data_IF_621046363786
#
_entry.id   IF_621046363786
#
_cell.length_a   1.000
_cell.length_b   1.000
_cell.length_c   1.000
_cell.angle_alpha   90.00
_cell.angle_beta   90.00
_cell.angle_gamma   90.00
#
_symmetry.space_group_name_H-M   'P 1'
#
loop_
_entity.id
_entity.type
_entity.pdbx_description
1 polymer ?
#
# COMPACT_ATOMS: atom_id res chain seq x y z
N UNK A 1 -5.67 -17.96 -11.53
CA UNK A 1 -6.18 -16.84 -10.74
C UNK A 1 -7.12 -18.00 -10.11
N UNK A 2 -6.90 -18.04 -8.16
CA UNK A 2 -7.18 -18.92 -7.25
C UNK A 2 -8.48 -18.98 -7.12
N UNK A 3 -9.58 -19.88 -7.14
CA UNK A 3 -10.86 -20.13 -6.62
C UNK A 3 -11.29 -19.29 -6.32
N UNK A 4 -10.75 -19.04 -4.74
CA UNK A 4 -11.62 -17.77 -3.94
C UNK A 4 -11.49 -16.30 -3.83
N UNK A 5 -10.40 -16.05 -5.28
CA UNK A 5 -10.44 -14.55 -5.35
C UNK A 5 -11.42 -13.87 -5.43
N UNK A 6 -11.40 -12.21 -4.89
CA UNK A 6 -12.39 -11.31 -5.24
C UNK A 6 -12.72 -11.04 -6.50
N UNK A 7 -11.77 -11.16 -7.96
CA UNK A 7 -11.67 -11.17 -9.15
C UNK A 7 -12.56 -12.49 -9.70
N UNK A 8 -12.92 -13.32 -8.68
CA UNK A 8 -13.59 -14.54 -9.46
C UNK A 8 -14.49 -15.06 -9.03
N UNK A 9 -14.85 -14.50 -7.10
CA UNK A 9 -16.39 -14.93 -6.78
C UNK A 9 -17.00 -13.94 -7.67
N UNK A 10 -18.79 -14.50 -7.49
CA UNK A 10 -19.97 -13.60 -7.86
C UNK A 10 -20.94 -13.71 -6.41
N UNK A 11 -21.92 -12.61 -6.86
CA UNK A 11 -22.66 -12.65 -6.20
C UNK A 11 -22.76 -12.80 -4.55
N UNK A 12 -23.28 -13.28 -4.24
CA UNK A 12 -23.25 -13.19 -2.57
C UNK A 12 -22.02 -13.36 -2.04
N UNK A 13 -20.89 -14.07 -2.19
CA UNK A 13 -19.37 -13.94 -2.15
C UNK A 13 -18.54 -13.54 -2.19
N UNK A 14 -18.75 -12.54 -3.39
CA UNK A 14 -18.68 -11.53 -3.65
C UNK A 14 -18.59 -10.31 -2.93
N UNK A 15 -19.79 -9.81 -2.95
CA UNK A 15 -20.66 -9.11 -1.75
C UNK A 15 -20.15 -8.78 0.18
N UNK A 16 -20.29 -10.43 0.18
CA UNK A 16 -19.51 -10.29 1.72
C UNK A 16 -17.83 -10.43 1.80
N UNK A 17 -17.15 -10.92 0.69
CA UNK A 17 -15.91 -10.56 1.02
C UNK A 17 -15.47 -9.02 0.61
N UNK A 18 -16.23 -8.36 -0.05
CA UNK A 18 -15.94 -6.80 -0.38
C UNK A 18 -15.94 -6.43 0.95
N UNK A 19 -17.00 -6.59 1.83
CA UNK A 19 -17.55 -5.69 3.17
C UNK A 19 -16.78 -5.71 3.80
N UNK A 20 -16.49 -7.49 4.14
CA UNK A 20 -15.06 -7.47 4.97
C UNK A 20 -14.07 -6.62 4.80
N UNK A 21 -13.02 -6.66 3.36
CA UNK A 21 -12.60 -6.06 3.19
C UNK A 21 -12.46 -4.18 3.72
N UNK A 22 -13.13 -4.30 3.26
CA UNK A 22 -14.28 -2.68 3.53
C UNK A 22 -14.02 -1.86 4.54
N UNK A 23 -14.69 -2.83 5.54
CA UNK A 23 -14.89 -2.49 7.01
C UNK A 23 -13.43 -2.54 7.86
N UNK A 24 -12.34 -3.68 7.15
CA UNK A 24 -11.33 -3.37 7.44
C UNK A 24 -10.81 -2.28 7.32
N UNK A 25 -10.56 -2.36 6.03
CA UNK A 25 -9.83 -0.87 5.47
C UNK A 25 -10.56 0.73 5.48
N UNK A 26 -11.01 1.09 5.43
CA UNK A 26 -11.84 1.70 5.42
C UNK A 26 -12.88 2.30 6.98
N UNK A 27 -12.94 1.91 8.19
CA UNK A 27 -13.68 2.09 9.09
C UNK A 27 -12.21 3.29 10.17
N UNK A 28 -13.31 4.22 10.65
CA UNK A 28 -12.49 5.27 10.57
C UNK A 28 -11.53 5.01 12.03
N UNK A 29 -11.32 3.79 12.84
CA UNK A 29 -10.84 3.21 13.65
C UNK A 29 -9.45 2.84 12.74
N UNK A 30 -9.51 2.02 11.56
CA UNK A 30 -8.44 1.88 10.96
C UNK A 30 -7.79 3.09 10.38
N UNK A 31 -8.18 4.32 9.94
CA UNK A 31 -7.60 5.07 9.08
C UNK A 31 -7.12 5.94 9.84
N UNK A 32 -7.47 6.03 11.10
CA UNK A 32 -6.77 6.28 12.51
C UNK A 32 -5.59 5.66 12.71
N UNK A 33 -5.50 4.38 12.90
CA UNK A 33 -4.27 3.45 13.16
C UNK A 33 -3.15 3.85 11.76
N UNK A 34 -3.79 3.57 10.66
CA UNK A 34 -3.16 3.85 9.41
C UNK A 34 -2.22 5.31 9.41
N UNK A 35 -3.03 6.40 9.66
CA UNK A 35 -2.15 7.18 10.51
C UNK A 35 -0.96 7.42 11.07
N UNK A 36 -1.28 6.89 12.45
CA UNK A 36 0.06 6.88 12.76
C UNK A 36 1.41 5.86 12.28
N UNK A 37 1.04 5.28 11.61
CA UNK A 37 2.06 4.29 11.45
C UNK A 37 2.81 5.27 9.64
N UNK A 38 2.02 5.37 9.11
CA UNK A 38 1.81 6.15 7.34
C UNK A 38 3.15 7.39 7.78
N UNK A 39 2.49 8.40 8.93
CA UNK A 39 3.12 9.70 8.89
C UNK A 39 4.74 9.59 9.41
N UNK A 40 5.11 8.95 10.41
CA UNK A 40 6.34 8.50 10.28
C UNK A 40 7.32 7.79 8.83
N UNK A 41 7.16 6.81 8.70
CA UNK A 41 7.19 6.71 7.44
C UNK A 41 7.40 7.31 6.38
N UNK A 42 6.41 8.51 5.78
CA UNK A 42 6.62 9.41 4.87
C UNK A 42 7.45 10.54 4.80
N UNK A 43 7.44 10.86 6.59
CA UNK A 43 8.55 11.78 6.73
C UNK A 43 10.21 11.36 6.41
N UNK A 44 10.04 10.25 7.23
CA UNK A 44 11.30 9.09 6.91
C UNK A 44 11.46 9.17 5.14
N UNK A 45 10.86 8.80 4.63
CA UNK A 45 10.66 8.38 3.18
C UNK A 45 10.97 10.14 2.66
N UNK A 46 10.74 11.33 2.49
CA UNK A 46 10.68 11.72 2.27
C UNK A 46 12.32 13.07 2.59
N UNK A 47 12.71 12.21 3.82
CA UNK A 47 13.93 13.00 4.22
C UNK A 47 14.98 12.10 3.84
N UNK A 48 15.31 10.66 3.30
CA UNK A 48 15.59 10.21 2.38
C UNK A 48 15.98 10.54 1.11
N UNK A 49 15.11 10.87 0.38
CA UNK A 49 15.05 11.49 -1.16
C UNK A 49 15.72 12.58 -1.18
N UNK A 50 15.51 13.65 0.10
CA UNK A 50 15.82 14.98 -0.05
C UNK A 50 17.79 14.86 -0.22
N UNK A 51 17.75 13.72 0.85
CA UNK A 51 19.69 13.43 0.91
C UNK A 51 20.29 12.56 -0.47
N UNK A 52 19.16 11.84 -1.33
CA UNK A 52 19.81 11.31 -2.62
C UNK A 52 19.89 12.34 -3.79
N UNK A 53 19.38 13.41 -3.89
CA UNK A 53 19.66 14.00 -4.81
C UNK A 53 18.38 13.63 -6.01
N UNK A 54 19.21 13.13 -6.80
CA UNK A 54 18.11 12.74 -7.92
C UNK A 54 17.45 10.89 -7.54
N UNK A 55 15.93 11.10 -7.79
CA UNK A 55 15.62 9.90 -7.74
C UNK A 55 14.63 9.10 -8.63
N UNK A 56 14.22 8.12 -8.83
CA UNK A 56 13.04 7.87 -9.93
C UNK A 56 11.89 7.93 -8.67
N UNK A 57 10.80 8.79 -8.89
CA UNK A 57 9.78 8.96 -8.46
C UNK A 57 8.79 7.74 -7.98
N UNK A 58 8.55 7.16 -9.11
CA UNK A 58 7.87 5.76 -9.30
C UNK A 58 8.39 4.64 -8.35
N UNK A 59 9.69 4.69 -8.63
CA UNK A 59 10.28 3.33 -7.74
C UNK A 59 10.48 3.58 -5.84
N UNK A 60 10.51 5.27 -5.37
CA UNK A 60 10.84 5.23 -4.31
C UNK A 60 9.19 5.21 -3.87
N UNK A 61 8.06 6.08 -4.76
CA UNK A 61 7.30 5.80 -4.45
C UNK A 61 6.29 4.09 -4.20
N UNK A 62 6.80 3.29 -4.79
CA UNK A 62 6.47 1.93 -4.49
C UNK A 62 7.09 1.32 -3.21
N UNK A 63 8.50 1.19 -3.44
CA UNK A 63 8.86 0.69 -1.91
C UNK A 63 8.40 1.17 -0.62
N UNK A 64 8.25 2.53 -0.53
CA UNK A 64 7.28 3.11 0.53
C UNK A 64 6.09 2.27 0.94
N UNK A 65 5.33 2.48 -0.23
CA UNK A 65 3.71 2.17 0.00
C UNK A 65 3.71 0.46 0.72
N UNK A 66 4.75 -0.13 -0.60
CA UNK A 66 5.20 -1.75 -0.14
C UNK A 66 5.16 -1.79 1.05
N UNK A 67 6.36 -1.32 1.66
CA UNK A 67 6.40 -1.35 2.94
C UNK A 67 5.86 -0.89 3.62
N UNK A 68 4.97 0.13 3.57
CA UNK A 68 3.66 0.25 4.51
C UNK A 68 2.78 -0.80 4.52
N UNK A 69 2.33 -1.20 3.71
CA UNK A 69 1.24 -2.36 3.34
C UNK A 69 1.60 -3.14 4.13
N UNK A 70 2.75 -3.55 4.14
CA UNK A 70 3.52 -5.16 4.80
C UNK A 70 3.64 -5.03 6.27
N UNK A 71 3.88 -3.25 6.83
CA UNK A 71 4.02 -3.36 7.97
C UNK A 71 2.64 -3.18 8.53
N UNK A 72 1.58 -2.72 7.81
CA UNK A 72 0.50 -2.46 8.19
C UNK A 72 -0.41 -4.21 8.19
N UNK A 73 -0.23 -4.86 7.44
CA UNK A 73 -0.91 -6.18 7.26
C UNK A 73 -0.27 -7.27 7.54
N UNK A 74 1.19 -6.94 8.22
CA UNK A 74 1.58 -8.29 9.16
C UNK A 74 2.54 -7.95 9.68
N UNK A 75 2.85 -6.69 10.44
CA UNK A 75 3.16 -5.62 11.53
C UNK A 75 5.35 -6.42 11.77
N UNK A 76 5.40 -6.58 10.15
CA UNK A 76 6.78 -6.96 10.60
C UNK A 76 7.79 -5.48 9.35
N UNK A 77 9.12 -5.68 9.89
CA UNK A 77 9.86 -4.59 9.29
C UNK A 77 11.13 -4.69 8.65
N UNK A 78 11.48 -6.47 8.81
CA UNK A 78 12.88 -6.89 8.59
C UNK A 78 12.99 -6.90 6.87
N UNK A 79 13.78 -5.83 6.93
CA UNK A 79 14.42 -5.86 5.45
C UNK A 79 14.50 -6.97 4.46
N UNK A 80 15.46 -7.89 4.82
CA UNK A 80 14.97 -9.02 4.10
C UNK A 80 14.02 -10.19 3.74
N UNK A 81 13.51 -9.99 4.44
CA UNK A 81 11.50 -10.63 4.39
C UNK A 81 10.76 -9.60 3.26
N UNK A 82 11.13 -8.52 3.60
CA UNK A 82 10.44 -7.17 2.41
C UNK A 82 10.51 -7.30 1.05
N UNK A 83 12.17 -7.52 0.91
CA UNK A 83 12.91 -7.45 0.01
C UNK A 83 12.05 -8.73 -0.98
N UNK A 84 12.38 -9.88 0.01
CA UNK A 84 11.95 -11.28 -0.68
C UNK A 84 10.28 -11.36 -0.87
N UNK A 85 9.63 -10.36 -0.62
CA UNK A 85 8.59 -10.24 -0.41
C UNK A 85 7.76 -9.24 -1.71
N UNK A 86 8.69 -8.60 -1.94
CA UNK A 86 8.80 -7.45 -3.38
C UNK A 86 9.32 -8.32 -4.60
N UNK A 87 10.15 -9.43 -4.09
CA UNK A 87 10.18 -10.41 -5.37
C UNK A 87 8.97 -11.12 -5.63
N UNK A 88 8.94 -11.61 -4.82
CA UNK A 88 7.17 -12.44 -5.36
C UNK A 88 6.35 -11.35 -5.74
N UNK A 89 5.84 -10.61 -5.21
CA UNK A 89 5.13 -9.77 -5.57
C UNK A 89 4.94 -9.52 -7.26
N UNK A 90 6.45 -8.99 -7.74
CA UNK A 90 6.55 -8.54 -8.69
C UNK A 90 7.02 -9.60 -9.79
N UNK A 91 7.00 -11.23 -9.30
CA UNK A 91 7.27 -11.99 -9.90
C UNK A 91 5.69 -12.54 -10.62
N UNK A 92 4.40 -12.43 -9.43
CA UNK A 92 3.10 -13.04 -8.84
C UNK A 92 2.11 -11.52 -10.01
N UNK A 93 2.86 -10.50 -10.46
CA UNK A 93 2.13 -9.30 -11.45
C UNK A 93 2.95 -9.58 -12.64
N UNK A 94 4.00 -9.90 -12.82
CA UNK A 94 4.54 -10.10 -14.33
C UNK A 94 3.50 -11.66 -15.24
N UNK A 95 3.70 -12.40 -14.11
CA UNK A 95 2.55 -13.48 -14.59
C UNK A 95 1.39 -13.47 -14.84
N UNK A 96 0.41 -11.97 -14.02
CA UNK A 96 -0.64 -11.88 -14.35
C UNK A 96 -1.03 -11.23 -15.40
N UNK A 97 -0.03 -10.37 -16.08
CA UNK A 97 0.26 -9.94 -17.45
C UNK A 97 0.91 -10.75 -18.73
N UNK A 98 1.36 -11.80 -18.47
CA UNK A 98 1.96 -12.67 -19.29
C UNK A 98 0.47 -13.78 -19.80
N UNK A 99 1.06 -14.24 -21.32
CA UNK A 99 0.57 -14.92 -21.89
C UNK A 99 0.41 -16.31 -20.76
N UNK A 100 -0.82 -16.97 -20.90
CA UNK A 100 -0.88 -18.21 -19.95
C UNK A 100 -0.20 -18.81 -20.38
N UNK A 101 1.20 -19.58 -20.95
CA UNK A 101 2.43 -20.16 -21.02
C UNK A 101 2.52 -20.68 -20.54
N UNK A 102 2.64 -22.25 -19.53
CA UNK A 102 3.41 -23.03 -18.55
C UNK A 102 4.62 -23.00 -19.24
N UNK A 103 5.47 -22.62 -19.48
CA UNK A 103 6.69 -23.30 -19.91
C UNK A 103 8.31 -22.39 -19.05
N UNK A 104 9.05 -23.35 -19.09
CA UNK A 104 10.19 -22.76 -18.75
C UNK A 104 11.06 -21.50 -18.82
N UNK A 105 10.61 -20.90 -18.28
CA UNK A 105 11.71 -19.21 -18.44
C UNK A 105 10.63 -18.25 -18.92
N UNK A 106 8.91 -18.81 -18.92
CA UNK A 106 7.69 -17.89 -18.93
C UNK A 106 7.48 -17.20 -17.58
N UNK A 107 7.39 -15.81 -17.50
CA UNK A 107 6.72 -15.25 -16.67
C UNK A 107 6.12 -16.03 -16.25
N UNK A 108 4.65 -16.08 -16.96
CA UNK A 108 3.85 -17.18 -16.39
C UNK A 108 4.59 -18.44 -15.29
N UNK A 109 4.76 -19.16 -16.08
CA UNK A 109 5.41 -20.20 -15.50
C UNK A 109 6.51 -19.78 -13.63
N UNK A 110 7.20 -18.78 -13.68
CA UNK A 110 7.99 -17.82 -12.72
C UNK A 110 7.03 -17.74 -11.98
N UNK A 111 5.23 -16.76 -11.84
CA UNK A 111 5.09 -16.56 -11.33
C UNK A 111 3.90 -17.90 -10.57
N UNK A 112 3.83 -18.89 -11.11
CA UNK A 112 3.34 -19.96 -10.49
C UNK A 112 4.26 -20.37 -9.46
N UNK A 113 5.69 -20.63 -9.82
CA UNK A 113 6.73 -20.95 -8.49
C UNK A 113 6.49 -19.68 -7.67
N UNK A 114 6.89 -18.71 -7.69
CA UNK A 114 6.57 -17.85 -6.39
C UNK A 114 5.50 -17.73 -5.96
N UNK A 115 4.24 -17.89 -6.69
CA UNK A 115 3.29 -18.41 -5.64
C UNK A 115 2.84 -19.33 -4.33
N UNK A 116 3.74 -20.15 -4.85
CA UNK A 116 4.31 -21.11 -3.72
C UNK A 116 4.80 -21.21 -2.92
N UNK A 117 6.31 -20.35 -3.28
CA UNK A 117 6.81 -19.28 -2.20
C UNK A 117 6.36 -18.62 -1.41
N UNK A 118 4.90 -17.99 -1.60
CA UNK A 118 4.24 -16.61 -1.05
C UNK A 118 3.24 -17.58 0.19
N UNK A 119 2.95 -18.62 -0.46
CA UNK A 119 2.09 -19.37 1.22
C UNK A 119 2.81 -20.08 2.05
N UNK A 120 4.09 -20.41 1.94
CA UNK A 120 4.69 -20.92 2.97
C UNK A 120 5.30 -19.35 3.88
N UNK A 121 5.21 -18.44 3.17
CA UNK A 121 5.78 -17.38 4.00
C UNK A 121 4.68 -16.96 4.52
N UNK A 122 3.43 -16.70 3.91
CA UNK A 122 1.90 -16.02 4.49
C UNK A 122 2.11 -17.04 5.83
N UNK A 123 2.11 -18.43 5.64
CA UNK A 123 1.69 -19.58 6.64
C UNK A 123 2.72 -19.19 7.87
N UNK A 124 3.80 -19.18 8.06
CA UNK A 124 4.99 -18.21 8.30
C UNK A 124 4.38 -17.30 9.16
N UNK A 125 3.59 -16.67 8.93
CA UNK A 125 3.29 -15.33 9.39
C UNK A 125 2.42 -15.47 10.54
N UNK A 126 1.21 -16.24 9.82
CA UNK A 126 -0.02 -16.79 10.84
C UNK A 126 0.50 -17.40 12.03
N UNK A 127 1.25 -18.17 11.87
CA UNK A 127 1.89 -18.96 12.96
C UNK A 127 2.05 -17.71 13.99
N UNK A 128 2.99 -16.97 13.86
CA UNK A 128 3.92 -15.58 14.80
C UNK A 128 2.40 -15.31 15.53
N UNK A 129 1.40 -15.41 15.67
CA UNK A 129 0.28 -14.52 16.24
C UNK A 129 0.41 -12.81 16.19
N UNK A 130 1.11 -12.46 14.73
CA UNK A 130 1.13 -11.27 14.14
C UNK A 130 -0.10 -10.18 14.60
N UNK A 131 -0.23 -9.46 15.42
CA UNK A 131 -1.56 -8.59 15.40
C UNK A 131 -1.61 -7.56 14.47
N UNK A 132 -1.61 -7.90 13.21
CA UNK A 132 -1.69 -6.90 11.83
C UNK A 132 -3.25 -7.34 11.75
N UNK A 133 -3.97 -6.22 12.03
CA UNK A 133 -5.54 -6.09 12.23
C UNK A 133 -5.98 -7.12 12.75
N UNK A 134 -7.44 -6.83 13.61
CA UNK A 134 -8.00 -7.74 14.08
C UNK A 134 -8.62 -8.91 13.29
N UNK A 135 -7.66 -9.70 12.79
CA UNK A 135 -7.84 -10.57 11.72
C UNK A 135 -8.71 -11.50 12.56
N UNK A 136 -9.11 -11.89 13.90
CA UNK A 136 -9.62 -12.52 14.65
C UNK A 136 -10.72 -12.10 14.09
N UNK A 137 -11.37 -11.15 13.73
CA UNK A 137 -13.24 -11.25 13.04
C UNK A 137 -13.25 -11.29 11.77
N UNK A 138 -12.02 -11.54 10.98
CA UNK A 138 -12.13 -12.60 9.66
C UNK A 138 -11.70 -14.21 9.88
N UNK A 139 -11.67 -14.37 10.80
CA UNK A 139 -11.99 -15.54 11.58
C UNK A 139 -13.52 -16.51 10.78
N UNK A 140 -13.14 -16.64 10.06
CA UNK A 140 -13.85 -18.63 10.05
C UNK A 140 -14.44 -18.96 8.18
N UNK A 141 -14.54 -17.96 7.49
CA UNK A 141 -14.55 -18.25 5.82
C UNK A 141 -13.77 -17.87 5.36
N UNK A 142 -12.58 -18.97 4.82
CA UNK A 142 -11.81 -19.26 3.74
C UNK A 142 -11.31 -17.93 2.94
N UNK A 143 -10.68 -16.95 3.31
CA UNK A 143 -9.93 -16.05 2.49
C UNK A 143 -8.96 -16.63 2.08
N UNK A 144 -9.09 -17.18 1.45
CA UNK A 144 -8.21 -17.73 0.41
C UNK A 144 -6.64 -16.79 0.25
N UNK A 145 -5.62 -16.99 0.28
CA UNK A 145 -3.65 -16.36 -0.09
C UNK A 145 -4.14 -15.87 -0.88
N UNK A 146 -4.69 -16.45 -2.29
CA UNK A 146 -4.73 -16.13 -3.33
C UNK A 146 -5.76 -14.73 -3.78
N UNK A 147 -6.89 -14.49 -2.89
CA UNK A 147 -7.81 -13.38 -2.84
C UNK A 147 -6.99 -12.27 -1.96
N UNK A 148 -6.12 -12.58 -0.83
CA UNK A 148 -5.66 -11.22 -0.13
C UNK A 148 -4.47 -11.00 -0.97
N UNK A 149 -3.67 -12.17 -2.09
CA UNK A 149 -2.47 -11.65 -2.61
C UNK A 149 -3.36 -10.45 -3.85
N UNK A 150 -4.09 -10.73 -4.29
CA UNK A 150 -4.59 -10.10 -5.13
C UNK A 150 -5.34 -8.97 -4.81
N UNK A 151 -6.21 -8.59 -3.97
CA UNK A 151 -6.20 -7.56 -3.35
C UNK A 151 -4.63 -6.80 -2.51
N UNK A 152 -3.80 -7.59 -2.65
CA UNK A 152 -2.95 -6.95 -2.00
C UNK A 152 -1.31 -6.22 -3.07
N UNK A 153 -1.71 -7.15 -4.04
CA UNK A 153 -1.47 -6.49 -5.44
C UNK A 153 -1.80 -5.53 -6.17
N UNK A 154 -3.25 -5.50 -5.98
CA UNK A 154 -4.53 -4.46 -6.63
C UNK A 154 -3.94 -3.29 -6.26
N UNK A 155 -4.24 -3.37 -4.73
CA UNK A 155 -3.74 -1.96 -3.76
C UNK A 155 -2.50 -1.36 -3.76
N UNK A 156 -1.27 -2.62 -3.98
CA UNK A 156 -0.23 -1.94 -3.81
C UNK A 156 -0.06 -1.26 -5.30
N UNK A 157 -0.43 -1.75 -6.32
CA UNK A 157 0.21 -1.29 -7.50
C UNK A 157 -1.12 -0.15 -7.71
N UNK A 158 -2.18 0.11 -7.32
CA UNK A 158 -2.90 1.15 -7.36
C UNK A 158 -2.69 2.49 -6.51
N UNK A 159 -2.06 1.63 -5.57
CA UNK A 159 -2.07 3.04 -4.14
C UNK A 159 -0.26 3.01 -4.75
N UNK A 160 0.33 2.30 -5.21
CA UNK A 160 1.74 2.76 -5.28
C UNK A 160 1.80 3.96 -6.54
N UNK A 161 1.17 3.42 -7.62
CA UNK A 161 0.77 4.40 -8.82
C UNK A 161 -0.11 5.73 -8.46
N UNK A 162 -1.08 5.83 -7.56
CA UNK A 162 -1.97 6.88 -6.67
C UNK A 162 -0.48 7.53 -6.19
N UNK A 163 0.11 7.06 -4.86
CA UNK A 163 1.69 8.02 -4.67
C UNK A 163 2.05 8.37 -5.66
N UNK A 164 2.66 7.75 -6.38
CA UNK A 164 3.36 8.10 -7.48
C UNK A 164 2.66 9.25 -8.54
N UNK A 165 1.73 9.21 -8.78
CA UNK A 165 0.89 10.07 -9.23
C UNK A 165 1.07 11.70 -8.13
N UNK A 166 0.64 11.42 -7.10
CA UNK A 166 0.84 12.74 -5.98
C UNK A 166 1.91 13.05 -5.48
N UNK A 167 3.32 12.49 -5.80
CA UNK A 167 4.66 12.95 -6.10
C UNK A 167 4.76 13.77 -7.17
N UNK A 168 4.20 13.12 -8.31
CA UNK A 168 4.40 14.35 -9.99
C UNK A 168 3.85 15.38 -9.26
N UNK A 169 2.60 15.56 -8.86
CA UNK A 169 1.74 16.61 -8.70
C UNK A 169 2.78 17.87 -7.60
N UNK A 170 2.93 17.44 -6.43
CA UNK A 170 4.11 17.66 -5.68
C UNK A 170 5.05 17.98 -6.00
N UNK A 171 5.79 17.74 -7.27
CA UNK A 171 6.85 17.86 -7.90
C UNK A 171 6.70 19.15 -8.61
N UNK A 172 5.65 19.14 -9.34
CA UNK A 172 4.75 20.36 -10.03
C UNK A 172 4.69 21.90 -9.27
N UNK A 173 3.84 21.17 -7.86
CA UNK A 173 3.64 22.24 -6.42
C UNK A 173 5.09 22.87 -6.41
N UNK A 174 5.93 22.03 -5.98
CA UNK A 174 7.07 22.44 -5.65
C UNK A 174 7.98 23.62 -6.89
N UNK A 175 8.03 23.02 -8.23
CA UNK A 175 8.04 23.77 -9.09
C UNK A 175 7.66 25.43 -8.89
N UNK A 176 6.21 25.35 -9.06
CA UNK A 176 5.06 26.35 -8.93
C UNK A 176 5.72 26.95 -7.69
N UNK A 177 6.01 26.75 -6.68
CA UNK A 177 6.79 27.12 -5.38
C UNK A 177 7.89 27.71 -5.94
N UNK A 178 8.92 27.36 -6.43
CA UNK A 178 10.27 28.13 -6.70
C UNK A 178 9.87 28.74 -7.58
N UNK A 179 9.15 28.82 -8.08
CA UNK A 179 8.65 30.15 -9.22
C UNK A 179 7.98 31.60 -8.90
N UNK A 180 7.56 30.77 -7.42
CA UNK A 180 6.99 32.30 -6.43
C UNK A 180 5.04 32.43 -7.19
N UNK A 181 4.45 31.55 -7.54
CA UNK A 181 3.06 31.39 -8.09
C UNK A 181 2.67 30.99 -6.90
N UNK A 182 0.91 31.46 -6.69
CA UNK A 182 0.30 31.32 -5.29
C UNK A 182 -0.52 29.98 -6.06
N UNK A 183 -0.67 28.80 -4.36
CA UNK A 183 -1.22 27.69 -4.89
C UNK A 183 -1.69 27.53 -3.52
N UNK A 184 -3.21 27.54 -3.40
CA UNK A 184 -4.02 27.46 -2.08
C UNK A 184 -3.59 25.99 -1.55
N UNK A 185 -3.24 24.76 -2.08
CA UNK A 185 -3.01 24.11 -1.58
C UNK A 185 -2.14 24.22 -0.58
N UNK A 186 -1.28 25.41 -0.94
CA UNK A 186 -0.01 25.44 -0.13
C UNK A 186 -0.49 25.87 0.89
N UNK A 187 -0.97 27.02 0.69
CA UNK A 187 -1.23 27.89 2.17
C UNK A 187 -2.40 26.74 3.10
N UNK A 188 -2.80 26.60 2.14
CA UNK A 188 -4.15 25.19 3.28
C UNK A 188 -3.05 24.10 4.08
N UNK A 189 -1.95 23.66 3.40
CA UNK A 189 -1.22 22.59 3.97
C UNK A 189 -0.55 23.46 5.61
N UNK A 190 0.20 24.44 4.99
CA UNK A 190 1.03 25.69 6.01
C UNK A 190 0.27 26.09 7.01
N UNK A 191 -1.09 26.60 6.91
CA UNK A 191 -2.27 26.70 7.68
C UNK A 191 -2.34 25.61 8.76
N UNK A 192 -2.30 24.53 8.36
CA UNK A 192 -2.92 22.96 8.89
C UNK A 192 -1.67 23.13 9.93
N UNK A 193 -0.21 23.09 9.11
CA UNK A 193 1.14 22.44 10.13
C UNK A 193 1.48 23.65 10.95
N UNK A 194 0.99 24.88 10.90
CA UNK A 194 1.17 25.95 12.00
C UNK A 194 0.52 25.98 13.18
N UNK A 195 -1.16 25.90 12.35
CA UNK A 195 -2.06 25.45 13.98
C UNK A 195 -1.86 23.86 14.33
N UNK A 196 -1.03 22.78 14.09
CA UNK A 196 -1.00 21.61 14.84
C UNK A 196 0.39 21.99 15.67
N UNK A 197 1.24 22.17 15.18
CA UNK A 197 2.82 22.53 15.68
C UNK A 197 3.87 21.45 15.16
N UNK A 198 4.84 21.49 15.05
CA UNK A 198 6.21 21.56 14.34
C UNK A 198 6.19 19.58 14.70
N UNK A 199 6.45 19.22 15.71
CA UNK A 199 6.37 17.81 15.97
C UNK A 199 5.24 17.19 16.27
N UNK A 200 3.89 17.07 16.36
CA UNK A 200 3.04 16.99 16.41
C UNK A 200 2.59 16.04 14.61
N UNK A 201 2.18 14.82 15.11
CA UNK A 201 1.48 14.01 13.46
C UNK A 201 0.29 14.34 13.25
N UNK A 202 0.11 14.53 11.92
CA UNK A 202 -1.65 14.71 11.77
C UNK A 202 -1.90 13.55 11.62
N UNK A 203 -3.46 14.19 12.00
CA UNK A 203 -5.19 13.33 12.23
C UNK A 203 -5.62 13.04 11.28
N UNK A 204 -6.21 11.73 11.38
CA UNK A 204 -7.51 11.83 10.34
C UNK A 204 -7.84 12.91 10.01
N UNK A 205 -8.67 13.27 11.11
CA UNK A 205 -9.50 14.98 11.30
C UNK A 205 -8.58 16.09 10.72
N UNK A 206 -7.33 16.19 10.91
CA UNK A 206 -6.78 17.35 10.26
C UNK A 206 -6.64 16.88 8.64
N UNK A 207 -6.52 15.90 7.48
CA UNK A 207 -6.36 16.00 6.28
C UNK A 207 -7.39 15.69 5.58
N UNK A 208 -8.97 15.40 7.00
CA UNK A 208 -10.23 15.27 6.36
C UNK A 208 -10.85 16.57 6.14
N UNK A 209 -9.97 18.19 6.60
CA UNK A 209 -10.80 19.38 6.61
C UNK A 209 -9.50 20.10 5.40
N UNK A 210 -8.66 19.05 5.13
CA UNK A 210 -7.86 19.54 3.47
C UNK A 210 -8.56 19.81 2.30
N UNK A 211 -9.57 21.08 2.31
CA UNK A 211 -10.65 21.12 1.42
C UNK A 211 -9.72 21.13 -0.43
N UNK A 212 -8.71 21.55 -0.65
CA UNK A 212 -8.24 22.23 -1.75
C UNK A 212 -7.10 20.87 -2.10
N UNK A 213 -6.29 20.09 -1.24
CA UNK A 213 -5.58 19.10 -0.97
C UNK A 213 -6.35 17.71 -1.26
N UNK A 214 -7.73 17.99 -1.40
CA UNK A 214 -8.86 16.17 -1.63
C UNK A 214 -9.62 16.52 -2.83
N UNK A 215 -9.33 17.95 -3.46
CA UNK A 215 -9.83 17.70 -4.78
C UNK A 215 -9.28 16.98 -6.07
#
# INVERSE_FOLDING_TARGET
>A
MGTNSMARVEGRQHKRLKRYVMEAINSPESLKRMFVTLHPSFKAACKSWAQKGTITASDEAYEMTFNNICAQLFSFHSAPLLKKMQRIYGGLLRGLRAQPINLSGTAFHYALKVEEDSKVIIEAMKSKKVRAWNLDSINESAIDLTTFSNIFISHIKRDGIQVADCLANIGVDMIIWKDGLPNKSQEENIGVRENKGEDKLLTYDDVKNMTYTSK
#
